data_IF_568613371078
#
_entry.id   IF_568613371078
#
_cell.length_a   1.000
_cell.length_b   1.000
_cell.length_c   1.000
_cell.angle_alpha   90.00
_cell.angle_beta   90.00
_cell.angle_gamma   90.00
#
_symmetry.space_group_name_H-M   'P 1'
#
loop_
_entity.id
_entity.type
_entity.pdbx_description
1 polymer ?
#
# COMPACT_ATOMS: atom_id res chain seq x y z
N UNK A 1 -12.83 30.79 0.45
CA UNK A 1 -12.25 29.61 -0.70
C UNK A 1 -10.58 29.06 0.05
N UNK A 2 -10.97 28.46 0.91
CA UNK A 2 -9.66 28.28 1.86
C UNK A 2 -8.43 27.31 1.36
N UNK A 3 -9.23 26.12 0.10
CA UNK A 3 -8.30 25.47 -1.21
C UNK A 3 -7.52 26.06 -1.50
N UNK A 4 -7.44 27.35 -2.08
CA UNK A 4 -6.95 28.00 -2.83
C UNK A 4 -5.27 28.57 -2.52
N UNK A 5 -5.63 29.09 -0.67
CA UNK A 5 -4.67 29.64 0.04
C UNK A 5 -3.75 28.17 0.41
N UNK A 6 -4.19 27.39 0.69
CA UNK A 6 -3.03 25.92 0.60
C UNK A 6 -2.29 25.39 -0.59
N UNK A 7 -2.99 25.97 -1.95
CA UNK A 7 -2.03 25.67 -2.70
C UNK A 7 -1.35 26.35 -2.97
N UNK A 8 -0.76 27.72 -2.29
CA UNK A 8 0.15 29.00 -2.41
C UNK A 8 1.24 28.81 -1.72
N UNK A 9 1.06 27.46 -0.89
CA UNK A 9 2.50 27.68 -0.08
C UNK A 9 2.48 28.40 1.11
N UNK A 10 1.44 29.25 1.13
CA UNK A 10 1.34 30.13 2.51
C UNK A 10 0.71 29.45 3.74
N UNK A 11 0.31 28.34 3.97
CA UNK A 11 -0.55 27.56 5.21
C UNK A 11 0.50 26.50 5.22
N UNK A 12 1.33 26.28 6.51
CA UNK A 12 1.56 24.94 6.99
C UNK A 12 0.22 24.07 7.07
N UNK A 13 0.37 23.33 6.64
CA UNK A 13 -0.93 22.17 6.61
C UNK A 13 -0.59 21.55 8.27
N UNK A 14 -1.81 21.42 9.14
CA UNK A 14 -2.05 20.86 10.31
C UNK A 14 -1.87 19.25 10.29
N UNK A 15 -0.84 18.63 10.73
CA UNK A 15 -1.03 16.94 10.65
C UNK A 15 -2.33 16.31 10.59
N UNK A 16 -3.16 17.35 11.50
CA UNK A 16 -4.61 16.72 11.37
C UNK A 16 -5.14 16.78 10.00
N UNK A 17 -4.58 17.62 9.26
CA UNK A 17 -5.77 18.07 7.89
C UNK A 17 -4.90 17.36 7.07
N UNK A 18 -3.83 16.69 7.01
CA UNK A 18 -2.78 15.76 6.24
C UNK A 18 -3.24 14.44 6.69
N UNK A 19 -3.58 14.28 7.86
CA UNK A 19 -4.58 12.49 7.85
C UNK A 19 -5.82 12.22 7.57
N UNK A 20 -6.54 13.95 7.80
CA UNK A 20 -7.83 13.87 6.69
C UNK A 20 -7.49 13.52 5.22
N UNK A 21 -6.58 14.62 4.75
CA UNK A 21 -6.54 14.42 3.47
C UNK A 21 -6.16 13.29 3.03
N UNK A 22 -5.75 12.57 3.69
CA UNK A 22 -4.96 11.08 3.59
C UNK A 22 -6.46 9.96 2.92
N UNK A 23 -7.09 10.24 3.97
CA UNK A 23 -7.99 9.63 4.31
C UNK A 23 -8.96 9.62 3.00
N UNK A 24 -9.06 11.02 2.80
CA UNK A 24 -10.49 11.24 1.94
C UNK A 24 -9.93 10.80 0.18
N UNK A 25 -8.53 11.08 0.25
CA UNK A 25 -8.03 11.08 -1.09
C UNK A 25 -7.19 9.96 -0.98
N UNK A 26 -7.48 8.79 -0.21
CA UNK A 26 -6.64 7.18 -0.41
C UNK A 26 -5.43 6.96 -0.58
N UNK A 27 -4.54 7.80 -0.32
CA UNK A 27 -3.00 8.49 -0.21
C UNK A 27 -2.86 8.14 0.82
N UNK A 28 -0.73 8.27 0.66
CA UNK A 28 -0.73 8.28 2.58
C UNK A 28 0.05 9.49 2.09
N UNK A 29 -0.24 9.96 4.07
CA UNK A 29 0.66 11.58 4.55
C UNK A 29 2.02 11.89 3.82
N UNK A 30 2.56 10.54 3.30
CA UNK A 30 4.00 10.65 2.64
C UNK A 30 4.23 11.03 1.14
N UNK A 31 2.23 10.78 0.47
CA UNK A 31 2.39 11.36 -0.89
C UNK A 31 1.86 12.97 -0.52
N UNK A 32 1.28 13.08 0.20
CA UNK A 32 0.79 14.52 0.13
C UNK A 32 1.77 15.88 0.90
N UNK A 33 2.83 15.18 1.16
CA UNK A 33 4.19 16.19 1.91
C UNK A 33 5.45 15.77 0.64
N UNK A 34 4.82 15.21 -0.19
CA UNK A 34 5.85 14.87 -1.24
C UNK A 34 7.26 14.04 -0.88
N UNK A 35 7.06 13.30 0.34
CA UNK A 35 8.29 12.44 0.47
C UNK A 35 8.31 11.14 0.06
N UNK A 36 7.46 10.79 -0.69
CA UNK A 36 7.23 9.41 -1.39
C UNK A 36 8.13 10.00 -3.09
N UNK A 37 9.76 9.80 -2.35
CA UNK A 37 10.53 9.43 -3.73
C UNK A 37 10.79 7.42 -3.77
N UNK A 38 10.06 6.72 -3.15
CA UNK A 38 9.93 5.57 -2.99
C UNK A 38 8.92 4.82 -3.84
N UNK A 39 9.28 4.46 -5.12
CA UNK A 39 8.54 3.77 -5.81
C UNK A 39 7.13 3.10 -5.30
N UNK A 40 6.32 3.16 -4.91
CA UNK A 40 5.54 2.39 -4.59
C UNK A 40 5.14 1.13 -5.50
N UNK A 41 6.19 -0.13 -4.55
CA UNK A 41 5.73 -1.46 -5.16
C UNK A 41 4.39 -1.73 -5.26
N UNK A 42 3.70 -1.12 -6.37
CA UNK A 42 2.56 -1.35 -6.63
C UNK A 42 2.47 -2.66 -7.42
N UNK A 43 1.53 -3.74 -6.21
CA UNK A 43 1.37 -4.89 -6.24
C UNK A 43 0.30 -4.69 -7.66
N UNK A 44 0.19 -5.44 -8.80
CA UNK A 44 -0.66 -4.89 -10.05
C UNK A 44 -2.25 -5.72 -9.66
N UNK A 45 -2.71 -5.02 -10.02
CA UNK A 45 -4.25 -5.52 -9.82
C UNK A 45 -4.88 -6.50 -9.39
N UNK A 46 -4.65 -7.92 -10.54
CA UNK A 46 -4.45 -8.97 -10.18
C UNK A 46 -4.04 -9.39 -8.76
N UNK A 47 -2.93 -9.14 -8.57
CA UNK A 47 -2.28 -9.68 -7.12
C UNK A 47 -3.00 -9.14 -5.96
N UNK A 48 -3.58 -7.62 -5.89
CA UNK A 48 -4.63 -6.71 -4.75
C UNK A 48 -5.62 -8.12 -5.21
N UNK A 49 -6.43 -8.12 -6.11
CA UNK A 49 -7.53 -8.95 -5.91
C UNK A 49 -7.24 -10.52 -5.51
N UNK A 50 -6.37 -10.95 -5.50
CA UNK A 50 -6.44 -12.26 -5.48
C UNK A 50 -5.81 -12.86 -3.71
N UNK A 51 -5.04 -11.35 -3.59
CA UNK A 51 -5.06 -11.48 -1.65
C UNK A 51 -6.21 -11.06 -1.11
N UNK A 52 -7.04 -10.41 -1.72
CA UNK A 52 -8.29 -10.27 -1.07
C UNK A 52 -9.15 -11.34 -1.24
N UNK A 53 -9.06 -12.09 -2.06
CA UNK A 53 -9.58 -13.30 -2.01
C UNK A 53 -9.15 -14.58 -1.28
N UNK A 54 -7.77 -14.62 -0.92
CA UNK A 54 -7.43 -15.48 0.15
C UNK A 54 -7.58 -14.94 1.56
N UNK A 55 -8.00 -13.68 1.66
CA UNK A 55 -7.99 -13.02 3.14
C UNK A 55 -9.91 -13.92 3.83
N UNK A 56 -10.22 -14.10 2.53
CA UNK A 56 -11.52 -14.13 2.72
C UNK A 56 -11.92 -16.23 3.27
N UNK A 57 -10.91 -16.68 2.64
CA UNK A 57 -10.41 -17.83 2.89
C UNK A 57 -10.79 -18.51 4.48
N UNK A 58 -10.86 -19.92 4.54
CA UNK A 58 -11.01 -20.50 6.16
C UNK A 58 -9.76 -20.91 6.71
N UNK A 59 -9.04 -20.31 7.84
CA UNK A 59 -7.74 -20.57 8.47
C UNK A 59 -7.12 -21.25 8.08
N UNK A 60 -7.36 -22.91 7.76
CA UNK A 60 -6.80 -24.00 7.12
C UNK A 60 -6.21 -23.56 5.66
N UNK A 61 -6.90 -22.97 4.66
CA UNK A 61 -7.03 -22.65 3.36
C UNK A 61 -5.99 -21.46 3.57
N UNK A 62 -6.32 -20.65 4.01
CA UNK A 62 -5.01 -19.51 4.24
C UNK A 62 -3.84 -20.30 4.41
N UNK A 63 -3.43 -20.99 5.63
CA UNK A 63 -2.12 -21.30 6.23
C UNK A 63 -1.74 -22.95 4.87
N UNK A 64 -2.45 -23.18 4.03
CA UNK A 64 -1.72 -24.19 3.07
C UNK A 64 -1.40 -23.19 2.18
N UNK A 65 -1.70 -21.62 1.40
CA UNK A 65 -1.50 -21.05 0.80
C UNK A 65 -0.29 -20.79 0.90
N UNK A 66 -0.28 -19.69 2.03
CA UNK A 66 0.83 -19.58 2.50
C UNK A 66 2.21 -20.36 2.72
N UNK A 67 1.92 -21.35 3.05
CA UNK A 67 2.61 -22.18 3.13
C UNK A 67 3.30 -22.73 1.72
N UNK A 68 2.62 -22.84 0.81
CA UNK A 68 2.79 -23.02 -0.87
C UNK A 68 3.77 -22.08 -1.26
N UNK A 69 3.65 -21.04 -0.94
CA UNK A 69 3.78 -19.44 -1.83
C UNK A 69 5.43 -19.78 -0.94
N UNK A 70 5.54 -20.25 0.18
CA UNK A 70 6.79 -19.88 0.89
C UNK A 70 7.84 -20.63 0.27
N UNK A 71 7.19 -22.42 -0.05
CA UNK A 71 8.08 -23.04 -1.04
C UNK A 71 8.49 -23.38 -2.09
N UNK A 72 7.58 -22.52 -2.42
CA UNK A 72 7.78 -22.43 -4.31
C UNK A 72 9.35 -20.76 -4.00
N UNK A 73 9.10 -19.77 -3.24
CA UNK A 73 9.80 -18.70 -3.29
C UNK A 73 11.25 -19.63 -2.88
N UNK A 74 11.32 -20.64 -1.61
CA UNK A 74 12.28 -21.35 -1.35
C UNK A 74 13.25 -21.39 -2.01
N UNK A 75 12.29 -22.36 -3.14
CA UNK A 75 12.85 -23.24 -4.27
C UNK A 75 13.60 -22.42 -4.99
N UNK A 76 12.45 -21.25 -5.56
CA UNK A 76 13.27 -20.54 -6.79
C UNK A 76 14.70 -20.14 -6.45
N UNK A 77 14.67 -19.17 -5.07
CA UNK A 77 15.62 -18.49 -4.75
C UNK A 77 16.86 -19.46 -4.79
N UNK A 78 16.52 -20.96 -4.35
CA UNK A 78 17.87 -21.88 -4.53
C UNK A 78 18.29 -22.24 -5.68
N UNK A 79 17.48 -21.92 -6.66
CA UNK A 79 17.94 -22.66 -8.00
C UNK A 79 18.61 -21.34 -8.46
N UNK A 80 18.55 -20.13 -8.16
CA UNK A 80 19.25 -19.40 -8.78
C UNK A 80 20.76 -18.78 -8.42
N UNK A 81 21.28 -19.47 -8.18
CA UNK A 81 22.63 -19.33 -8.06
C UNK A 81 23.94 -20.54 -8.65
#
# INVERSE_FOLDING_TARGET
MLISDYERERLRISADMVTQLALVLEVTSDEILGLTNAKRKHFGKNMVRRMSQIEKLPSTQKKAILNNIYMYLKGALTSGN
#
